data_IF_752663094368
#
_entry.id   IF_752663094368
#
_cell.length_a   1.000
_cell.length_b   1.000
_cell.length_c   1.000
_cell.angle_alpha   90.00
_cell.angle_beta   90.00
_cell.angle_gamma   90.00
#
_symmetry.space_group_name_H-M   'P 1'
#
loop_
_entity.id
_entity.type
_entity.pdbx_description
1 polymer ?
#
# COMPACT_ATOMS: atom_id res chain seq x y z
N UNK A 1 16.66 -13.43 14.22
CA UNK A 1 15.41 -12.28 14.19
C UNK A 1 14.29 -11.68 13.64
N UNK A 2 13.12 -11.77 13.89
CA UNK A 2 12.36 -11.46 13.32
C UNK A 2 12.12 -9.94 12.42
N UNK A 3 11.92 -9.43 11.96
CA UNK A 3 11.77 -8.06 11.59
C UNK A 3 10.06 -7.71 11.83
N UNK A 4 9.91 -6.29 12.93
CA UNK A 4 8.99 -6.67 12.79
C UNK A 4 8.00 -5.40 11.40
N UNK A 5 6.89 -5.81 11.18
CA UNK A 5 6.21 -5.51 9.89
C UNK A 5 5.59 -4.13 10.62
N UNK A 6 5.61 -3.00 10.09
CA UNK A 6 4.67 -1.76 10.44
C UNK A 6 3.98 -1.36 9.80
N UNK A 7 2.70 -1.09 10.02
CA UNK A 7 1.69 -0.54 9.36
C UNK A 7 1.31 1.07 8.96
N UNK A 8 0.98 1.33 8.44
CA UNK A 8 0.63 2.76 8.34
C UNK A 8 -0.51 2.86 7.40
N UNK A 9 -1.70 4.50 7.56
CA UNK A 9 -2.66 4.16 6.39
C UNK A 9 -2.00 5.26 5.58
N UNK A 10 -2.30 5.03 4.52
CA UNK A 10 -1.93 5.64 3.02
C UNK A 10 -3.20 6.92 2.77
N UNK A 11 -2.51 8.37 3.30
CA UNK A 11 -3.05 9.39 3.32
C UNK A 11 -4.09 9.88 2.68
N UNK A 12 -4.59 9.50 1.68
CA UNK A 12 -5.50 10.00 0.58
C UNK A 12 -6.11 8.65 0.02
N UNK A 13 -6.26 7.23 0.83
CA UNK A 13 -6.52 6.60 1.07
C UNK A 13 -6.94 5.75 2.00
N UNK A 14 -7.74 6.59 3.14
CA UNK A 14 -7.49 5.70 4.40
C UNK A 14 -7.96 4.23 5.01
N UNK A 15 -8.96 3.50 3.49
CA UNK A 15 -9.20 2.37 3.91
C UNK A 15 -8.14 1.38 3.47
N UNK A 16 -6.81 1.47 3.45
CA UNK A 16 -5.73 0.74 3.15
C UNK A 16 -4.71 1.32 3.60
N UNK A 17 -4.21 0.24 3.89
CA UNK A 17 -2.56 0.52 4.86
C UNK A 17 -1.83 -0.41 3.97
N UNK A 18 -0.73 0.49 4.18
CA UNK A 18 0.78 -0.15 3.31
C UNK A 18 1.84 -0.56 4.36
N UNK A 19 2.61 -1.63 4.26
CA UNK A 19 3.37 -1.56 5.27
C UNK A 19 5.08 -1.92 4.76
N UNK A 20 5.62 -2.10 5.95
CA UNK A 20 6.90 -1.94 5.50
C UNK A 20 7.77 -2.69 5.13
N UNK A 21 6.68 -3.83 4.52
CA UNK A 21 7.66 -4.82 3.50
C UNK A 21 6.81 -4.90 2.16
N UNK A 22 5.70 -3.27 2.08
CA UNK A 22 5.81 -3.39 0.83
C UNK A 22 4.15 -3.68 0.50
N UNK A 23 3.26 -4.70 1.20
CA UNK A 23 2.10 -5.13 1.66
C UNK A 23 0.79 -3.91 1.37
N UNK A 24 0.20 -4.19 1.08
CA UNK A 24 -1.36 -3.31 0.84
C UNK A 24 -2.44 -3.89 1.45
N UNK A 25 -3.02 -3.86 2.14
CA UNK A 25 -3.93 -4.00 3.17
C UNK A 25 -5.17 -3.37 2.84
N UNK A 26 -5.98 -4.20 2.56
CA UNK A 26 -7.75 -3.39 2.89
C UNK A 26 -8.08 -3.49 3.64
N UNK A 27 -8.33 -2.60 4.76
CA UNK A 27 -9.58 -2.37 6.18
C UNK A 27 -10.74 -3.19 5.95
N UNK A 28 -11.16 -2.28 5.04
CA UNK A 28 -12.42 -2.54 4.74
C UNK A 28 -12.83 -3.74 4.61
N UNK A 29 -12.23 -4.80 3.87
CA UNK A 29 -12.35 -6.23 3.58
C UNK A 29 -11.61 -7.05 4.37
N UNK A 30 -11.50 -6.53 5.72
CA UNK A 30 -10.85 -7.49 6.74
C UNK A 30 -9.41 -7.73 6.86
N UNK A 31 -8.98 -6.36 6.72
CA UNK A 31 -7.31 -6.26 6.63
C UNK A 31 -7.08 -7.67 4.89
N UNK A 32 -7.53 -7.62 4.21
CA UNK A 32 -7.28 -8.48 2.63
C UNK A 32 -6.11 -8.23 1.96
N UNK A 33 -5.38 -8.77 1.68
CA UNK A 33 -3.72 -8.16 0.91
C UNK A 33 -4.62 -8.15 -0.21
N UNK A 34 -4.03 -6.70 -0.82
CA UNK A 34 -4.27 -6.30 -2.51
C UNK A 34 -3.30 -7.29 -3.29
N UNK A 35 -3.40 -7.54 -4.51
CA UNK A 35 -2.52 -8.32 -5.26
C UNK A 35 -1.74 -6.97 -6.16
N UNK A 36 -0.49 -7.18 -5.80
CA UNK A 36 0.71 -6.47 -6.95
C UNK A 36 0.54 -6.59 -8.03
N UNK A 37 0.79 -5.16 -9.31
CA UNK A 37 1.13 -5.68 -10.38
C UNK A 37 2.51 -5.42 -10.76
N UNK A 38 2.73 -6.70 -11.52
CA UNK A 38 4.70 -6.17 -11.56
C UNK A 38 4.92 -5.52 -12.84
N UNK A 39 5.14 -4.05 -12.59
CA UNK A 39 5.43 -3.39 -13.94
C UNK A 39 6.96 -3.09 -14.19
N UNK A 40 7.47 -2.61 -15.17
CA UNK A 40 8.64 -2.34 -15.65
C UNK A 40 9.68 -1.33 -14.06
N UNK A 41 8.68 -0.60 -14.01
CA UNK A 41 9.04 0.51 -12.92
C UNK A 41 9.36 -0.51 -11.55
N UNK A 42 8.77 -1.19 -11.22
CA UNK A 42 8.50 -2.31 -10.29
C UNK A 42 7.18 -2.52 -9.46
N UNK A 43 6.60 -2.90 -8.52
CA UNK A 43 5.25 -3.51 -8.30
C UNK A 43 4.35 -2.20 -8.38
N UNK A 44 3.14 -2.06 -8.50
CA UNK A 44 1.92 -0.97 -8.37
C UNK A 44 0.50 -1.78 -8.20
N UNK A 45 0.15 -0.56 -7.30
CA UNK A 45 -1.15 -1.16 -6.59
C UNK A 45 -2.24 0.12 -7.59
N UNK A 46 -3.53 -0.73 -7.31
CA UNK A 46 -4.55 0.23 -7.62
C UNK A 46 -5.20 0.79 -6.32
N UNK A 47 -5.56 1.87 -6.14
CA UNK A 47 -6.36 2.41 -4.94
C UNK A 47 -7.49 3.03 -5.16
N UNK A 48 -8.82 2.83 -4.87
CA UNK A 48 -9.59 3.43 -4.94
C UNK A 48 -10.04 3.77 -3.99
N UNK A 49 -10.91 4.98 -3.68
CA UNK A 49 -11.69 5.75 -2.46
C UNK A 49 -12.77 7.02 -3.61
N UNK A 50 -13.80 6.85 -2.89
CA UNK A 50 -14.94 7.66 -3.23
C UNK A 50 -15.03 8.01 -4.73
N UNK A 51 -14.78 6.68 -5.50
CA UNK A 51 -15.22 6.87 -7.12
C UNK A 51 -13.79 6.98 -7.71
N UNK A 52 -12.91 7.62 -7.10
CA UNK A 52 -11.50 8.08 -7.79
C UNK A 52 -10.61 6.54 -7.54
N UNK A 53 -9.37 6.45 -8.99
CA UNK A 53 -8.85 5.20 -8.74
C UNK A 53 -7.39 5.82 -9.03
N UNK A 54 -6.63 5.14 -7.79
CA UNK A 54 -5.26 5.90 -8.09
C UNK A 54 -3.86 4.27 -8.65
N UNK A 55 -3.18 4.61 -9.26
CA UNK A 55 -2.56 3.77 -9.08
C UNK A 55 -1.39 4.49 -8.37
N UNK A 56 -0.41 3.18 -7.28
CA UNK A 56 0.25 3.55 -7.34
C UNK A 56 1.85 3.00 -7.39
N UNK A 57 3.48 3.45 -7.21
CA UNK A 57 4.39 2.73 -7.38
C UNK A 57 4.72 2.20 -5.56
N UNK A 58 4.77 0.49 -5.48
CA UNK A 58 4.80 0.47 -4.17
C UNK A 58 6.05 0.86 -3.28
N UNK A 59 7.42 1.13 -3.85
CA UNK A 59 8.33 1.80 -3.34
C UNK A 59 8.38 2.88 -3.28
N UNK A 60 7.52 4.13 -3.72
CA UNK A 60 7.32 5.07 -3.66
C UNK A 60 6.20 5.42 -2.63
N UNK A 61 4.75 4.11 -2.12
CA UNK A 61 4.70 4.64 -0.93
C UNK A 61 5.13 4.02 0.13
N UNK A 62 6.23 3.05 0.00
CA UNK A 62 7.01 2.89 1.37
C UNK A 62 7.46 4.04 1.33
N UNK A 63 8.67 4.27 1.19
CA UNK A 63 9.58 5.48 0.74
C UNK A 63 8.70 6.48 1.42
N UNK A 64 7.65 7.19 0.98
CA UNK A 64 6.65 8.46 1.62
C UNK A 64 5.99 8.11 2.77
N UNK A 65 5.98 7.32 3.38
CA UNK A 65 4.89 6.29 4.55
C UNK A 65 6.32 6.15 5.65
N UNK A 66 7.59 5.69 5.17
CA UNK A 66 8.43 5.58 6.14
C UNK A 66 9.32 5.85 6.57
N UNK A 67 10.17 6.50 5.05
CA UNK A 67 11.26 7.29 5.12
C UNK A 67 11.06 8.72 5.29
N UNK A 68 10.67 9.12 6.46
CA UNK A 68 10.51 10.56 6.20
C UNK A 68 12.10 11.21 6.61
#
# INVERSE_FOLDING_TARGET
>A
MKDLEIYAPIPDFPNYLVTSNGRILNIKKGMKQLKLETKRGGNRVSLSYNGFVKRFYISKLVKDTFDK
#
